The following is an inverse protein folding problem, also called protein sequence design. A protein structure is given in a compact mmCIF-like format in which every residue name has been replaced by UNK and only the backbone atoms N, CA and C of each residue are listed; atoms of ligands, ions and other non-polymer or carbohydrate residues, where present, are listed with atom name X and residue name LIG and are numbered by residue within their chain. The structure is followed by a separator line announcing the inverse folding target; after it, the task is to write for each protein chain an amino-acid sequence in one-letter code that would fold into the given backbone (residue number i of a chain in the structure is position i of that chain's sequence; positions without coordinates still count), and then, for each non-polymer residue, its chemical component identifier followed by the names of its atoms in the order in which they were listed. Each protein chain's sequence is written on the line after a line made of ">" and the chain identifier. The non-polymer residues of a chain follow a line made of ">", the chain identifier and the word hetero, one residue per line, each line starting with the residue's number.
data_IF_684391878507
#
_entry.id   IF_684391878507
#
_cell.length_a   1.000
_cell.length_b   1.000
_cell.length_c   1.000
_cell.angle_alpha   90.00
_cell.angle_beta   90.00
_cell.angle_gamma   90.00
#
_symmetry.space_group_name_H-M   'P 1'
#
loop_
_entity.id
_entity.type
_entity.pdbx_description
1 polymer ?
#
# COMPACT_ATOMS: atom_id res chain seq x y z
N UNK A 1 45.63 -21.90 -0.29
CA UNK A 1 44.24 -21.00 0.11
C UNK A 1 44.04 -20.18 -1.31
N UNK A 2 42.37 -20.59 -1.66
CA UNK A 2 41.26 -19.56 -2.45
C UNK A 2 41.65 -18.26 -2.08
N UNK A 3 42.13 -17.27 -3.60
CA UNK A 3 42.04 -15.81 -3.55
C UNK A 3 40.81 -15.67 -2.65
N UNK A 4 40.91 -14.25 -1.84
CA UNK A 4 39.90 -13.72 -0.72
C UNK A 4 39.88 -13.06 -1.83
N UNK A 5 38.67 -12.70 -2.61
CA UNK A 5 37.75 -11.20 -2.81
C UNK A 5 36.55 -10.80 -2.51
N UNK A 6 36.31 -9.84 -2.85
CA UNK A 6 34.37 -9.46 -2.71
C UNK A 6 33.61 -10.19 -3.57
N UNK A 7 34.01 -10.99 -4.04
CA UNK A 7 32.52 -12.01 -4.79
C UNK A 7 32.94 -12.98 -3.67
N UNK A 8 33.54 -13.39 -3.64
CA UNK A 8 33.95 -14.48 -2.48
C UNK A 8 33.67 -14.66 -0.75
N UNK A 9 33.55 -12.99 -0.31
CA UNK A 9 32.88 -13.04 0.52
C UNK A 9 31.26 -12.53 0.24
N UNK A 10 30.66 -12.79 -0.99
CA UNK A 10 29.30 -12.49 -0.95
C UNK A 10 28.47 -11.97 -1.90
N UNK A 11 29.39 -10.24 -1.80
CA UNK A 11 28.61 -9.52 -2.27
C UNK A 11 29.64 -9.79 -4.44
N UNK A 12 28.16 -9.27 -4.91
CA UNK A 12 28.75 -9.42 -6.60
C UNK A 12 28.17 -7.79 -6.65
N UNK A 13 29.48 -7.29 -6.90
CA UNK A 13 29.36 -5.83 -7.64
C UNK A 13 28.64 -5.63 -8.90
N UNK A 14 28.73 -6.92 -10.00
CA UNK A 14 28.86 -6.87 -11.18
C UNK A 14 27.29 -7.08 -11.84
N UNK A 15 26.40 -7.96 -10.55
CA UNK A 15 25.52 -8.37 -10.64
C UNK A 15 24.43 -7.31 -10.27
N UNK A 16 25.02 -6.08 -9.06
CA UNK A 16 24.28 -4.94 -8.96
C UNK A 16 24.32 -4.03 -9.95
N UNK A 17 25.38 -3.72 -10.90
CA UNK A 17 25.28 -2.86 -11.94
C UNK A 17 24.41 -3.32 -13.11
N UNK A 18 24.61 -4.80 -14.03
CA UNK A 18 23.78 -5.46 -14.43
C UNK A 18 22.15 -4.94 -14.02
N UNK A 19 22.03 -5.31 -12.79
CA UNK A 19 20.18 -4.92 -12.56
C UNK A 19 20.27 -3.30 -12.47
N UNK A 20 21.27 -2.66 -12.35
CA UNK A 20 21.19 -1.38 -12.48
C UNK A 20 20.48 -0.78 -14.36
N UNK A 21 21.32 -1.65 -15.06
CA UNK A 21 21.31 -1.28 -16.22
C UNK A 21 20.13 -1.80 -16.56
N UNK A 22 19.59 -2.93 -16.29
CA UNK A 22 18.06 -3.19 -17.05
C UNK A 22 17.07 -2.73 -16.23
N UNK A 23 17.55 -2.01 -15.20
CA UNK A 23 15.77 -1.22 -14.75
C UNK A 23 16.11 0.51 -15.27
N UNK A 24 17.17 1.08 -15.78
CA UNK A 24 17.45 2.61 -15.56
C UNK A 24 16.56 2.60 -16.71
N UNK A 25 16.21 2.33 -18.07
CA UNK A 25 15.07 2.90 -18.78
C UNK A 25 13.37 2.83 -18.38
N UNK A 26 13.29 1.47 -17.76
CA UNK A 26 11.40 1.34 -16.89
C UNK A 26 11.77 3.30 -15.77
N UNK A 27 12.56 2.85 -15.21
CA UNK A 27 12.57 3.70 -13.72
C UNK A 27 12.34 5.64 -14.55
N UNK A 28 13.37 5.83 -15.57
CA UNK A 28 13.10 7.18 -16.23
C UNK A 28 11.48 7.12 -17.37
N UNK A 29 11.27 5.74 -17.32
CA UNK A 29 10.12 6.53 -17.72
C UNK A 29 8.91 6.91 -16.67
N UNK A 30 9.13 6.94 -15.57
CA UNK A 30 8.47 7.44 -14.42
C UNK A 30 8.48 9.17 -13.92
N UNK A 31 9.75 9.56 -14.96
CA UNK A 31 10.35 11.00 -14.52
C UNK A 31 9.24 12.16 -15.17
N UNK A 32 9.30 12.79 -14.38
CA UNK A 32 8.53 14.06 -14.89
C UNK A 32 9.50 15.25 -14.70
N UNK A 33 9.13 16.34 -15.60
CA UNK A 33 10.18 17.55 -16.04
C UNK A 33 10.67 18.12 -15.03
N UNK A 34 10.32 17.80 -13.39
CA UNK A 34 11.13 17.87 -12.19
C UNK A 34 11.85 17.30 -12.00
N UNK A 35 12.64 16.19 -12.28
CA UNK A 35 13.57 15.24 -12.20
C UNK A 35 14.38 15.62 -12.96
N UNK A 36 15.76 16.17 -12.21
CA UNK A 36 16.62 17.05 -12.78
C UNK A 36 17.97 16.09 -12.97
N UNK A 37 18.42 14.61 -12.39
CA UNK A 37 19.30 13.82 -12.29
C UNK A 37 18.51 12.33 -12.95
N UNK A 38 19.60 11.42 -13.44
CA UNK A 38 19.42 10.56 -13.94
C UNK A 38 19.52 9.37 -12.93
N UNK A 39 19.68 8.09 -13.11
CA UNK A 39 19.89 6.57 -12.24
C UNK A 39 21.22 6.71 -11.93
N UNK A 40 21.56 6.68 -10.48
CA UNK A 40 23.37 5.93 -10.89
C UNK A 40 24.04 7.65 -9.82
N UNK A 41 23.21 8.33 -9.65
CA UNK A 41 23.86 9.88 -8.96
C UNK A 41 23.56 9.50 -7.76
N UNK A 42 24.77 10.06 -6.44
CA UNK A 42 24.68 9.60 -5.19
C UNK A 42 23.45 10.28 -4.40
N UNK A 43 22.68 11.31 -5.42
CA UNK A 43 21.35 11.50 -4.25
C UNK A 43 20.49 12.03 -6.39
N UNK A 44 18.69 12.09 -5.67
CA UNK A 44 17.94 12.69 -6.96
C UNK A 44 18.25 14.30 -6.51
N UNK A 45 17.46 14.74 -7.37
CA UNK A 45 17.30 16.43 -7.36
C UNK A 45 16.00 16.37 -8.34
N UNK A 46 14.72 17.16 -7.91
CA UNK A 46 14.49 17.71 -7.68
C UNK A 46 13.14 18.75 -7.96
N UNK A 47 13.96 19.18 -8.72
CA UNK A 47 13.15 20.73 -8.69
C UNK A 47 11.25 21.13 -8.42
N UNK A 48 11.27 21.61 -7.34
CA UNK A 48 10.39 22.21 -6.22
C UNK A 48 9.56 23.46 -6.82
N UNK A 49 10.46 24.54 -7.55
CA UNK A 49 9.63 25.44 -7.77
C UNK A 49 8.72 25.64 -8.71
N UNK A 50 8.73 25.00 -9.76
CA UNK A 50 7.19 24.85 -10.90
C UNK A 50 6.01 24.14 -9.90
N UNK A 51 6.48 23.27 -8.91
CA UNK A 51 5.30 22.74 -7.88
C UNK A 51 4.85 23.66 -6.49
N UNK A 52 5.85 24.49 -5.73
CA UNK A 52 5.60 25.15 -4.69
C UNK A 52 4.50 26.37 -4.84
N UNK A 53 5.35 26.58 -6.28
CA UNK A 53 4.22 28.08 -6.90
C UNK A 53 2.79 28.01 -6.80
N UNK A 54 1.99 26.85 -6.87
CA UNK A 54 1.07 26.50 -7.44
C UNK A 54 0.32 26.25 -5.54
N UNK A 55 1.02 26.78 -4.73
CA UNK A 55 0.32 26.58 -3.35
C UNK A 55 0.67 27.94 -2.86
N UNK A 56 -0.07 28.26 -1.77
CA UNK A 56 -0.06 29.36 -1.03
C UNK A 56 1.27 29.43 0.04
N UNK A 57 0.96 27.97 1.07
CA UNK A 57 1.43 27.26 2.03
C UNK A 57 2.04 25.82 1.77
N UNK A 58 2.80 25.45 1.37
CA UNK A 58 3.13 24.16 0.72
C UNK A 58 3.55 23.52 2.34
N UNK A 59 3.20 22.43 2.39
CA UNK A 59 3.60 21.47 3.23
C UNK A 59 4.14 20.45 2.72
N UNK A 60 5.14 19.35 3.24
CA UNK A 60 6.10 18.48 3.14
C UNK A 60 5.00 17.43 3.64
N UNK A 61 4.62 16.24 3.07
CA UNK A 61 3.99 14.98 3.48
C UNK A 61 4.86 13.65 3.14
N UNK A 62 5.38 12.89 4.31
CA UNK A 62 5.77 11.81 3.90
C UNK A 62 5.80 10.64 4.49
N UNK A 63 5.90 9.43 4.05
CA UNK A 63 5.74 7.95 4.88
C UNK A 63 6.50 7.22 4.49
N UNK A 64 6.74 6.30 5.20
CA UNK A 64 7.98 4.88 4.51
C UNK A 64 7.09 3.71 5.31
N UNK A 65 6.88 2.67 4.20
CA UNK A 65 6.43 1.57 4.59
C UNK A 65 7.13 0.29 3.70
N UNK A 66 6.93 -0.75 4.12
CA UNK A 66 7.54 -1.96 4.01
C UNK A 66 6.39 -3.43 3.20
N UNK A 67 6.51 -3.93 2.40
CA UNK A 67 5.88 -4.90 2.06
C UNK A 67 5.74 -6.33 3.27
N UNK A 68 6.47 -6.14 4.26
CA UNK A 68 6.57 -6.99 5.19
C UNK A 68 6.81 -8.66 4.64
N UNK A 69 6.06 -9.31 5.25
CA UNK A 69 5.69 -10.97 5.13
C UNK A 69 5.57 -11.50 3.66
N UNK A 70 4.47 -10.28 3.09
CA UNK A 70 3.95 -10.65 1.61
C UNK A 70 5.05 -11.09 0.94
N UNK A 71 6.33 -10.54 0.85
CA UNK A 71 7.56 -10.83 0.31
C UNK A 71 7.90 -12.60 0.21
N UNK A 72 7.32 -13.15 1.18
CA UNK A 72 8.01 -14.69 1.81
C UNK A 72 6.80 -15.61 0.32
N UNK A 73 5.23 -15.32 -0.02
CA UNK A 73 4.39 -15.49 -0.98
C UNK A 73 5.18 -15.39 -2.23
N UNK A 74 5.65 -13.89 -2.35
CA UNK A 74 6.32 -13.79 -4.14
C UNK A 74 7.32 -14.73 -4.37
N UNK A 75 8.52 -15.31 -2.67
CA UNK A 75 8.77 -16.27 -3.39
C UNK A 75 9.04 -17.73 -3.63
N UNK A 76 7.91 -18.14 -2.84
CA UNK A 76 7.29 -19.24 -3.49
C UNK A 76 6.42 -19.43 -4.43
N UNK A 77 6.08 -18.53 -4.91
CA UNK A 77 5.21 -18.10 -5.93
C UNK A 77 6.61 -17.84 -7.41
N UNK A 78 7.89 -17.50 -7.22
CA UNK A 78 8.72 -17.21 -7.97
C UNK A 78 8.15 -15.86 -8.37
N UNK A 79 7.57 -14.99 -8.34
CA UNK A 79 6.75 -14.17 -9.09
C UNK A 79 6.61 -12.73 -8.01
N UNK A 80 7.44 -11.63 -8.23
CA UNK A 80 8.09 -10.26 -7.91
C UNK A 80 7.31 -9.14 -8.34
N UNK A 81 6.71 -9.10 -9.65
CA UNK A 81 6.16 -7.95 -9.67
C UNK A 81 4.86 -7.28 -9.18
N UNK A 82 4.04 -7.72 -8.33
CA UNK A 82 3.40 -7.45 -7.72
C UNK A 82 3.33 -6.53 -6.50
N UNK A 83 5.02 -7.38 -5.72
CA UNK A 83 5.37 -6.29 -4.42
C UNK A 83 5.95 -5.57 -4.63
N UNK A 84 6.64 -5.09 -5.78
CA UNK A 84 6.72 -3.56 -6.25
C UNK A 84 5.58 -2.44 -6.43
N UNK A 85 4.05 -3.18 -6.73
CA UNK A 85 2.78 -2.17 -6.98
C UNK A 85 2.33 -2.15 -5.40
N UNK A 86 2.57 -2.99 -4.68
CA UNK A 86 2.02 -3.13 -3.25
C UNK A 86 2.90 -2.06 -2.39
N UNK A 87 4.49 -1.95 -2.34
CA UNK A 87 5.01 -1.18 -1.98
C UNK A 87 5.13 0.71 -1.76
N UNK A 88 4.70 0.69 -3.26
CA UNK A 88 4.53 2.09 -3.84
C UNK A 88 2.81 2.18 -3.26
N UNK A 89 2.20 1.59 -3.44
CA UNK A 89 0.30 1.50 -3.24
C UNK A 89 0.34 1.81 -1.17
N UNK A 90 1.45 1.08 -0.84
CA UNK A 90 1.26 1.04 0.77
C UNK A 90 1.58 2.62 1.03
N UNK A 91 2.70 3.13 1.05
CA UNK A 91 3.05 4.24 0.85
C UNK A 91 2.09 5.33 0.63
N UNK A 92 1.58 5.47 -0.79
CA UNK A 92 0.87 6.56 -1.41
C UNK A 92 -0.23 6.11 -0.05
N UNK A 93 -0.82 5.03 -0.17
CA UNK A 93 -2.40 5.69 0.89
C UNK A 93 -1.99 5.79 1.61
N UNK A 94 -0.95 5.88 2.44
CA UNK A 94 -0.66 6.87 3.51
C UNK A 94 -0.58 8.33 3.89
N UNK A 95 0.22 8.72 2.31
CA UNK A 95 -0.27 9.82 2.39
C UNK A 95 -1.45 10.68 1.74
N UNK A 96 -2.26 10.25 0.83
CA UNK A 96 -3.29 10.55 0.38
C UNK A 96 -4.41 11.08 1.49
N UNK A 97 -4.13 10.47 2.38
CA UNK A 97 -5.46 10.33 3.29
C UNK A 97 -5.40 11.71 4.54
N UNK A 98 -4.19 12.51 4.09
CA UNK A 98 -4.22 13.71 4.66
C UNK A 98 -4.79 15.10 3.29
N UNK A 99 -4.89 13.82 2.04
CA UNK A 99 -4.65 14.92 1.23
C UNK A 99 -3.68 15.52 0.25
N UNK A 100 -2.88 14.94 0.31
CA UNK A 100 -1.56 15.03 0.17
C UNK A 100 -1.21 14.59 -1.65
N UNK A 101 -0.58 15.14 -2.39
CA UNK A 101 -0.27 14.91 -3.60
C UNK A 101 1.28 13.86 -3.41
N UNK A 102 1.47 12.73 -4.24
CA UNK A 102 2.54 12.51 -3.99
C UNK A 102 3.07 12.83 -5.30
N UNK A 103 4.76 12.78 -4.85
CA UNK A 103 5.64 13.37 -5.81
C UNK A 103 6.83 12.07 -6.48
N UNK A 104 7.67 12.04 -5.33
CA UNK A 104 8.82 11.45 -5.43
C UNK A 104 8.66 9.97 -4.94
N UNK A 105 9.49 8.91 -4.90
CA UNK A 105 9.72 7.58 -4.15
C UNK A 105 10.83 7.49 -4.28
N UNK A 106 11.70 6.77 -3.25
CA UNK A 106 12.62 5.92 -2.95
C UNK A 106 12.26 4.86 -2.43
N UNK A 107 13.08 3.88 -2.94
CA UNK A 107 13.03 2.33 -2.42
C UNK A 107 14.58 1.94 -2.01
N UNK A 108 14.56 0.31 -0.91
CA UNK A 108 15.61 -0.17 -0.36
C UNK A 108 14.82 -1.37 -0.80
N UNK A 109 15.73 -2.18 -1.22
CA UNK A 109 15.64 -3.50 -1.72
C UNK A 109 16.89 -4.22 -1.04
N UNK A 110 16.43 -5.13 -0.33
CA UNK A 110 17.90 -5.99 0.18
C UNK A 110 17.80 -7.34 0.34
N UNK A 111 18.59 -8.23 -0.10
CA UNK A 111 18.65 -9.35 -0.43
C UNK A 111 20.02 -10.36 0.17
N UNK A 112 19.51 -11.68 0.70
CA UNK A 112 21.02 -12.16 0.89
C UNK A 112 21.77 -12.01 -0.35
N UNK A 113 21.30 -12.26 -1.59
CA UNK A 113 21.95 -12.63 -3.13
C UNK A 113 21.00 -11.94 -3.48
N UNK A 114 22.03 -11.04 -4.60
CA UNK A 114 21.54 -10.05 -5.43
C UNK A 114 21.41 -11.04 -7.12
N UNK A 115 19.76 -11.37 -7.25
CA UNK A 115 19.73 -11.47 -8.80
C UNK A 115 18.85 -10.39 -9.50
N UNK A 116 19.76 -9.90 -10.67
CA UNK A 116 19.12 -8.66 -11.31
C UNK A 116 17.86 -9.30 -12.14
N UNK A 117 17.27 -10.38 -12.62
CA UNK A 117 15.69 -10.26 -13.29
C UNK A 117 14.95 -9.98 -11.87
N UNK A 118 15.18 -10.65 -10.88
CA UNK A 118 13.90 -10.26 -9.48
C UNK A 118 14.35 -8.68 -9.15
N UNK A 119 15.29 -8.23 -9.25
CA UNK A 119 15.07 -6.60 -9.35
C UNK A 119 14.28 -6.02 -10.01
N UNK A 120 14.67 -6.79 -11.47
CA UNK A 120 13.88 -5.71 -12.37
C UNK A 120 12.40 -6.00 -12.43
N UNK A 121 11.93 -7.49 -11.87
CA UNK A 121 10.54 -7.78 -11.89
C UNK A 121 10.08 -6.95 -10.69
N UNK A 122 10.53 -6.60 -9.28
CA UNK A 122 10.23 -5.60 -8.64
C UNK A 122 10.04 -4.00 -8.94
N UNK A 123 11.15 -3.96 -9.87
CA UNK A 123 10.94 -2.24 -10.21
C UNK A 123 10.01 -2.47 -11.11
N UNK A 124 9.58 -3.46 -11.63
CA UNK A 124 8.79 -2.85 -12.95
C UNK A 124 7.08 -2.99 -12.15
N UNK A 125 7.00 -3.74 -11.54
CA UNK A 125 5.87 -2.72 -9.94
C UNK A 125 5.61 -1.58 -9.42
N UNK A 126 6.93 -1.22 -9.31
CA UNK A 126 6.83 0.31 -8.54
C UNK A 126 6.57 1.46 -9.83
N UNK A 127 7.97 0.47 -10.97
CA UNK A 127 7.30 1.51 -12.11
C UNK A 127 5.81 2.01 -12.99
N UNK A 128 5.28 0.79 -12.63
CA UNK A 128 3.75 0.63 -13.13
C UNK A 128 3.24 1.50 -12.47
N UNK A 129 2.73 1.17 -10.90
CA UNK A 129 2.55 1.71 -9.85
C UNK A 129 2.78 3.29 -10.09
N UNK A 130 4.21 3.51 -9.88
CA UNK A 130 4.59 5.03 -10.10
C UNK A 130 3.63 6.12 -11.46
N UNK A 131 3.98 5.73 -12.67
CA UNK A 131 3.27 5.54 -13.77
C UNK A 131 1.51 5.92 -13.95
N UNK A 132 0.90 5.30 -13.57
CA UNK A 132 -0.49 5.14 -12.76
C UNK A 132 -0.74 6.54 -12.51
N UNK A 133 0.16 6.71 -11.16
CA UNK A 133 0.01 7.96 -10.14
C UNK A 133 0.90 9.39 -10.48
N UNK A 134 1.32 9.28 -11.50
CA UNK A 134 2.07 10.88 -11.64
C UNK A 134 3.34 10.91 -10.82
N UNK A 135 3.52 9.85 -10.07
CA UNK A 135 4.84 9.50 -8.90
C UNK A 135 6.44 9.29 -9.66
N UNK A 136 7.48 9.89 -9.60
CA UNK A 136 8.88 10.12 -9.67
C UNK A 136 9.68 9.03 -8.91
N UNK A 137 9.71 7.85 -9.48
CA UNK A 137 11.00 7.09 -8.93
C UNK A 137 12.23 7.24 -9.15
N UNK A 138 13.04 8.25 -8.11
CA UNK A 138 13.99 8.69 -8.25
C UNK A 138 15.04 8.50 -7.95
N UNK A 139 15.06 7.53 -7.40
CA UNK A 139 16.31 6.81 -6.76
C UNK A 139 15.53 5.51 -6.01
N UNK A 140 16.62 4.79 -5.54
CA UNK A 140 17.14 3.73 -4.62
C UNK A 140 18.24 3.12 -3.94
N UNK A 141 18.48 2.20 -3.29
CA UNK A 141 19.28 1.28 -2.59
C UNK A 141 18.84 -0.36 -2.96
N UNK A 142 19.78 -0.76 -3.19
CA UNK A 142 20.03 -2.46 -3.71
C UNK A 142 21.30 -3.04 -2.99
N UNK A 143 20.79 -3.37 -1.48
CA UNK A 143 22.17 -3.90 -1.04
C UNK A 143 21.77 -5.45 -1.04
N UNK A 144 23.15 -6.28 -1.22
CA UNK A 144 23.53 -7.52 -1.73
C UNK A 144 23.67 -7.96 -0.04
N UNK A 145 23.36 -8.73 1.56
CA UNK A 145 23.45 -8.75 2.13
C UNK A 145 23.60 -10.47 2.83
N UNK A 146 24.58 -10.51 3.10
CA UNK A 146 24.75 -12.50 2.73
C UNK A 146 25.03 -12.17 4.41
N UNK A 147 24.14 -14.08 4.78
CA UNK A 147 23.88 -13.81 5.77
C UNK A 147 22.87 -13.13 7.33
N UNK A 148 22.50 -12.19 6.58
CA UNK A 148 21.93 -11.15 7.34
C UNK A 148 20.22 -11.68 7.23
N UNK A 149 20.49 -12.06 5.90
CA UNK A 149 19.08 -12.32 5.62
C UNK A 149 19.16 -13.71 4.89
N UNK A 150 17.49 -14.79 5.14
CA UNK A 150 17.67 -16.32 4.92
C UNK A 150 17.86 -16.07 3.43
N UNK A 151 18.40 -17.61 2.77
CA UNK A 151 18.44 -17.32 1.64
C UNK A 151 17.72 -17.30 0.27
N UNK A 152 17.24 -16.45 -0.61
CA UNK A 152 16.49 -16.01 -1.55
C UNK A 152 15.23 -15.05 -0.51
N UNK A 153 15.61 -14.36 0.46
CA UNK A 153 14.62 -13.47 1.40
C UNK A 153 15.01 -12.06 0.22
N UNK A 154 14.26 -11.20 0.82
CA UNK A 154 13.96 -9.77 -0.03
C UNK A 154 13.34 -9.35 0.76
N UNK A 155 13.96 -7.88 1.38
CA UNK A 155 13.19 -6.64 2.12
C UNK A 155 12.87 -5.88 1.15
N UNK A 156 12.04 -5.32 1.40
CA UNK A 156 11.69 -4.15 0.74
C UNK A 156 11.13 -2.73 1.40
N UNK A 157 11.91 -1.58 1.31
CA UNK A 157 11.39 -0.37 1.85
C UNK A 157 10.94 0.50 0.96
N UNK A 158 9.90 1.29 1.25
CA UNK A 158 9.71 2.28 0.13
C UNK A 158 9.84 3.70 0.91
N UNK A 159 10.16 5.32 0.91
CA UNK A 159 9.79 6.65 0.90
C UNK A 159 9.15 7.00 0.27
N UNK A 160 7.94 7.95 0.30
CA UNK A 160 7.02 8.54 -0.34
C UNK A 160 7.35 9.52 0.21
N UNK A 161 7.34 11.02 -0.57
CA UNK A 161 7.78 12.45 -0.13
C UNK A 161 6.04 12.72 -1.34
N UNK A 162 5.41 13.57 -0.82
CA UNK A 162 4.19 14.39 -1.41
C UNK A 162 3.90 15.91 -0.80
N UNK A 163 3.19 16.32 -1.25
CA UNK A 163 2.55 17.65 -0.82
C UNK A 163 1.27 18.33 -0.45
N UNK A 164 0.97 18.64 0.00
CA UNK A 164 -0.21 19.42 0.48
C UNK A 164 -0.21 20.69 0.89
N UNK A 165 -1.33 21.62 0.55
CA UNK A 165 -1.62 22.95 0.83
C UNK A 165 -2.27 23.06 2.34
N UNK A 166 -1.61 23.97 2.84
CA UNK A 166 -2.02 23.32 4.73
C UNK A 166 -3.21 23.83 5.16
N UNK A 167 -3.91 24.37 4.71
CA UNK A 167 -5.63 24.83 5.02
C UNK A 167 -6.35 23.53 4.35
N UNK A 168 -6.10 23.00 3.36
CA UNK A 168 -6.52 21.89 2.45
C UNK A 168 -5.78 20.13 3.34
N UNK A 169 -5.13 20.59 4.23
CA UNK A 169 -4.79 19.37 4.98
C UNK A 169 -5.69 18.38 5.58
N UNK A 170 -6.48 17.34 5.25
CA UNK A 170 -7.45 16.35 5.85
C UNK A 170 -6.94 15.77 6.91
N UNK A 171 -7.77 16.12 8.10
CA UNK A 171 -7.20 15.71 9.49
C UNK A 171 -8.38 15.21 10.46
N UNK A 172 -9.16 14.77 9.84
CA UNK A 172 -10.76 14.57 10.83
C UNK A 172 -11.01 15.95 11.57
N UNK A 173 -10.60 17.10 11.67
CA UNK A 173 -11.23 18.05 12.69
C UNK A 173 -12.85 18.56 13.03
N UNK A 174 -13.10 18.18 11.56
CA UNK A 174 -14.62 18.70 11.30
C UNK A 174 -15.35 17.69 10.76
N UNK A 175 -15.16 16.57 11.51
CA UNK A 175 -15.92 15.25 11.89
C UNK A 175 -16.82 15.45 12.72
N UNK A 176 -18.01 15.12 12.48
CA UNK A 176 -19.46 15.12 13.55
C UNK A 176 -20.02 13.81 13.45
N UNK A 177 -20.65 13.90 14.53
CA UNK A 177 -21.77 12.82 14.60
C UNK A 177 -22.92 12.66 13.59
N UNK A 178 -23.18 11.49 13.05
CA UNK A 178 -23.81 11.36 11.98
C UNK A 178 -23.02 11.37 10.53
N UNK A 179 -22.07 12.02 10.75
CA UNK A 179 -21.31 11.61 9.25
C UNK A 179 -21.45 10.46 8.38
N UNK A 180 -21.27 10.46 7.61
CA UNK A 180 -20.84 9.32 6.97
C UNK A 180 -20.37 8.59 6.40
N UNK A 181 -19.61 7.17 6.51
CA UNK A 181 -18.61 6.66 6.43
C UNK A 181 -18.61 5.69 5.39
N UNK A 182 -18.07 5.74 4.26
CA UNK A 182 -17.79 5.36 2.93
C UNK A 182 -16.58 4.21 2.84
N UNK A 183 -16.83 3.07 2.27
CA UNK A 183 -15.53 2.54 1.92
C UNK A 183 -15.42 1.77 0.73
N UNK A 184 -13.92 2.00 0.16
CA UNK A 184 -13.74 1.26 -1.08
C UNK A 184 -13.28 0.07 -1.19
N UNK A 185 -13.58 -0.92 -1.86
CA UNK A 185 -13.18 -2.50 -1.75
C UNK A 185 -11.26 -2.39 -1.93
N UNK A 186 -10.72 -3.36 -0.77
CA UNK A 186 -9.85 -3.90 -1.45
C UNK A 186 -9.53 -5.18 -2.36
N UNK A 187 -8.76 -5.53 -2.80
CA UNK A 187 -8.10 -6.39 -3.93
C UNK A 187 -7.78 -8.03 -3.35
N UNK A 188 -7.74 -7.42 -1.80
CA UNK A 188 -7.68 -8.86 -0.73
C UNK A 188 -6.94 -8.32 0.24
N UNK A 189 -5.91 -8.93 0.98
CA UNK A 189 -5.10 -8.78 2.00
C UNK A 189 -4.81 -7.29 1.94
N UNK A 190 -4.00 -7.12 0.88
CA UNK A 190 -3.20 -5.87 0.93
C UNK A 190 -1.58 -6.33 1.05
N UNK A 191 -1.41 -5.67 2.24
CA UNK A 191 -0.29 -5.70 2.71
C UNK A 191 0.12 -6.65 4.16
N UNK A 192 -1.17 -6.85 5.01
CA UNK A 192 -1.32 -7.01 6.27
C UNK A 192 -1.39 -8.32 6.36
N UNK A 193 -1.76 -8.92 7.90
CA UNK A 193 -2.06 -10.33 8.12
C UNK A 193 -1.59 -11.34 7.54
N UNK A 194 -0.51 -11.07 6.83
CA UNK A 194 0.22 -12.51 6.03
C UNK A 194 0.63 -13.41 6.97
N UNK A 195 1.24 -12.74 7.98
CA UNK A 195 2.02 -13.90 8.84
C UNK A 195 1.03 -14.77 9.57
N UNK A 196 -0.13 -14.40 9.72
CA UNK A 196 -1.33 -15.13 9.99
C UNK A 196 -1.78 -16.03 9.26
N UNK A 197 -2.39 -15.56 8.28
CA UNK A 197 -2.50 -16.43 6.85
C UNK A 197 -1.42 -17.85 6.89
N UNK A 198 0.03 -17.23 6.33
CA UNK A 198 0.74 -18.53 6.82
C UNK A 198 0.94 -19.33 7.62
N UNK A 199 1.13 -18.63 8.51
CA UNK A 199 1.28 -19.70 9.72
C UNK A 199 -0.04 -20.82 9.80
N UNK A 200 -1.43 -19.96 9.61
CA UNK A 200 -2.35 -20.51 9.31
C UNK A 200 -2.52 -22.02 7.89
N UNK A 201 -2.14 -20.98 6.55
CA UNK A 201 -2.05 -22.44 5.45
C UNK A 201 -1.29 -23.25 5.08
N UNK A 202 0.52 -23.16 5.19
CA UNK A 202 1.30 -23.33 5.12
C UNK A 202 1.71 -24.05 6.73
N UNK A 203 1.40 -23.83 7.58
CA UNK A 203 2.39 -24.48 9.05
C UNK A 203 0.95 -25.41 9.86
N UNK A 204 -0.09 -24.62 9.35
CA UNK A 204 -1.23 -25.58 10.37
C UNK A 204 -1.65 -26.97 9.61
N UNK A 205 -2.16 -25.98 8.13
CA UNK A 205 -2.85 -26.70 7.04
C UNK A 205 -1.88 -27.36 6.37
N UNK A 206 -0.86 -27.35 6.24
CA UNK A 206 0.77 -27.65 5.28
C UNK A 206 -0.09 -28.10 4.30
N UNK A 207 -0.51 -26.59 3.25
CA UNK A 207 -1.29 -26.44 2.46
C UNK A 207 -0.28 -25.91 1.39
N UNK A 208 0.15 -26.62 0.30
CA UNK A 208 1.23 -26.11 -0.88
C UNK A 208 0.63 -24.58 -1.40
N UNK A 209 1.53 -23.62 -2.03
CA UNK A 209 1.28 -22.35 -2.78
C UNK A 209 0.70 -22.77 -3.50
N UNK A 210 0.48 -23.63 -4.40
CA UNK A 210 -0.78 -23.74 -5.50
C UNK A 210 -2.05 -24.68 -5.19
N UNK A 211 -2.14 -25.21 -3.62
CA UNK A 211 -3.59 -25.23 -3.65
C UNK A 211 -4.77 -24.64 -4.13
N UNK A 212 -5.38 -25.20 -4.69
CA UNK A 212 -6.93 -24.63 -5.16
C UNK A 212 -8.11 -24.81 -4.13
N UNK A 213 -8.74 -23.88 -3.34
CA UNK A 213 -9.91 -24.25 -2.87
C UNK A 213 -10.98 -23.95 -3.81
N UNK A 214 -12.45 -24.42 -3.30
CA UNK A 214 -13.17 -24.00 -4.32
C UNK A 214 -14.16 -22.86 -4.26
N UNK A 215 -13.78 -22.01 -2.89
CA UNK A 215 -14.06 -20.73 -2.95
C UNK A 215 -13.00 -19.87 -3.52
N UNK A 216 -11.99 -20.46 -4.17
CA UNK A 216 -11.27 -19.33 -4.89
C UNK A 216 -11.48 -19.09 -5.81
N UNK A 217 -11.00 -18.24 -6.68
CA UNK A 217 -10.65 -18.39 -8.12
C UNK A 217 -9.13 -18.69 -8.78
N UNK A 218 -8.31 -18.54 -8.15
CA UNK A 218 -7.27 -18.75 -8.46
C UNK A 218 -6.56 -19.65 -7.35
N UNK A 219 -5.44 -20.59 -7.49
CA UNK A 219 -4.70 -21.08 -6.46
C UNK A 219 -4.13 -19.97 -5.39
N UNK A 220 -4.20 -20.13 -3.77
CA UNK A 220 -4.14 -19.92 -2.55
C UNK A 220 -3.43 -18.93 -2.85
N UNK A 221 -1.84 -19.40 -3.38
CA UNK A 221 -0.55 -18.19 -3.32
C UNK A 221 -1.27 -17.15 -4.24
N UNK A 222 -1.60 -16.84 -5.60
CA UNK A 222 -1.94 -16.39 -6.19
C UNK A 222 -3.08 -15.71 -5.97
N UNK A 223 -3.91 -15.52 -5.05
CA UNK A 223 -4.84 -15.02 -4.42
C UNK A 223 -4.38 -14.58 -3.24
N UNK A 224 -3.16 -15.16 -2.52
CA UNK A 224 -2.85 -13.87 -1.37
C UNK A 224 -1.70 -12.83 -1.81
N UNK A 225 -1.20 -13.15 -3.55
CA UNK A 225 -0.22 -12.28 -3.97
C UNK A 225 -1.07 -11.52 -4.66
N UNK A 226 -2.72 -11.28 -4.56
CA UNK A 226 -3.37 -10.10 -5.33
C UNK A 226 -2.62 -8.79 -5.14
N UNK A 227 -2.32 -7.56 -5.94
CA UNK A 227 -1.49 -6.30 -5.48
C UNK A 227 -2.49 -5.63 -4.93
N UNK A 228 -1.92 -4.65 -3.70
CA UNK A 228 -2.71 -3.61 -3.00
C UNK A 228 -3.06 -2.29 -4.00
N UNK A 229 -4.46 -2.14 -3.55
CA UNK A 229 -4.65 -1.08 -4.66
C UNK A 229 -4.27 0.29 -4.16
N UNK A 230 -3.37 1.22 -5.23
CA UNK A 230 -3.52 2.62 -5.10
C UNK A 230 -4.48 3.08 -4.87
N UNK A 231 -4.90 3.68 -4.19
CA UNK A 231 -6.27 4.72 -4.38
C UNK A 231 -5.88 6.27 -4.78
N UNK A 232 -4.59 6.62 -4.71
CA UNK A 232 -3.97 7.71 -5.35
C UNK A 232 -5.18 8.62 -6.20
N UNK A 233 -5.26 8.09 -7.47
CA UNK A 233 -6.00 8.78 -7.90
C UNK A 233 -7.53 9.01 -7.54
N UNK A 234 -8.47 7.63 -6.64
CA UNK A 234 -8.92 8.18 -6.16
C UNK A 234 -9.71 9.03 -5.43
N UNK A 235 -8.71 9.39 -4.68
CA UNK A 235 -8.59 10.17 -3.71
C UNK A 235 -8.54 11.68 -3.86
N UNK A 236 -7.41 12.07 -5.07
CA UNK A 236 -7.01 13.11 -5.61
C UNK A 236 -8.29 13.82 -6.55
N UNK A 237 -8.55 12.82 -7.24
CA UNK A 237 -10.06 13.15 -8.08
C UNK A 237 -11.12 13.59 -7.58
N UNK A 238 -11.48 12.98 -6.14
CA UNK A 238 -12.54 13.42 -5.19
C UNK A 238 -12.30 14.40 -4.60
N UNK A 239 -10.92 14.82 -4.58
CA UNK A 239 -10.53 16.44 -3.62
C UNK A 239 -11.05 17.30 -4.77
N UNK A 240 -10.40 17.21 -6.11
CA UNK A 240 -10.76 18.01 -7.36
C UNK A 240 -12.18 18.33 -7.34
N UNK A 241 -13.11 17.46 -7.55
CA UNK A 241 -14.46 17.35 -7.51
C UNK A 241 -15.32 18.39 -6.71
N UNK A 242 -14.07 18.46 -5.69
CA UNK A 242 -14.87 20.15 -4.39
C UNK A 242 -15.64 18.98 -3.82
N UNK A 243 -15.84 17.61 -3.50
CA UNK A 243 -16.32 16.86 -2.28
C UNK A 243 -15.46 17.47 -0.83
N UNK A 244 -16.78 18.18 -0.16
CA UNK A 244 -15.79 18.32 1.25
C UNK A 244 -15.64 16.97 1.74
N UNK A 245 -14.25 16.24 1.71
CA UNK A 245 -14.12 15.05 2.44
C UNK A 245 -13.24 16.02 3.73
N UNK A 246 -13.98 15.02 5.02
CA UNK A 246 -13.69 15.79 6.48
C UNK A 246 -12.48 14.39 7.03
N UNK A 247 -12.47 13.26 6.63
CA UNK A 247 -11.03 12.29 7.10
C UNK A 247 -11.64 11.36 6.29
N UNK A 248 -10.17 10.73 6.14
CA UNK A 248 -9.97 9.09 5.44
C UNK A 248 -8.63 8.49 6.16
N UNK A 249 -9.32 7.15 6.21
CA UNK A 249 -8.09 6.13 6.65
C UNK A 249 -7.85 5.09 5.80
N UNK A 250 -6.91 5.05 5.79
CA UNK A 250 -6.14 3.62 5.03
C UNK A 250 -6.57 2.44 5.74
N UNK A 251 -6.77 1.65 5.51
CA UNK A 251 -7.38 0.54 6.52
C UNK A 251 -5.88 -0.94 5.99
N UNK A 252 -5.44 -0.61 6.74
CA UNK A 252 -3.65 -1.57 7.46
C UNK A 252 -3.79 -2.43 8.20
N UNK A 253 -2.77 -2.92 9.15
CA UNK A 253 -3.18 -3.43 10.45
C UNK A 253 -3.99 -2.79 11.22
N UNK A 254 -4.33 -3.68 12.14
CA UNK A 254 -5.73 -3.19 12.71
C UNK A 254 -6.83 -3.03 12.33
N UNK A 255 -7.09 -3.52 10.99
CA UNK A 255 -8.22 -3.14 10.49
C UNK A 255 -9.08 -1.91 10.85
N UNK A 256 -10.52 -1.99 10.40
CA UNK A 256 -11.33 -1.24 10.83
C UNK A 256 -11.22 -0.33 12.09
N UNK A 257 -11.07 -1.28 12.97
CA UNK A 257 -11.01 -0.83 14.44
C UNK A 257 -10.03 0.11 14.69
N UNK A 258 -9.07 -0.65 14.39
CA UNK A 258 -7.81 0.52 14.55
C UNK A 258 -7.48 1.72 13.70
N UNK A 259 -7.71 1.36 12.36
CA UNK A 259 -7.56 2.90 11.17
C UNK A 259 -8.38 3.94 11.32
N UNK A 260 -10.07 3.46 11.60
CA UNK A 260 -10.53 4.85 11.13
C UNK A 260 -10.80 5.84 12.66
N UNK A 261 -10.39 5.10 14.12
CA UNK A 261 -10.16 6.12 15.38
C UNK A 261 -9.48 7.16 14.75
N UNK A 262 -8.02 6.87 13.93
CA UNK A 262 -6.93 7.80 13.94
C UNK A 262 -7.38 9.01 13.15
N UNK A 263 -8.44 9.13 12.78
CA UNK A 263 -8.63 10.55 11.87
C UNK A 263 -10.17 11.23 12.65
N UNK A 264 -10.65 10.53 13.73
CA UNK A 264 -11.94 10.68 14.67
C UNK A 264 -11.24 11.91 15.84
N UNK A 265 -12.08 12.81 16.05
CA UNK A 265 -11.97 13.40 17.20
C UNK A 265 -12.16 12.87 18.44
N UNK A 266 -11.78 13.16 19.32
CA UNK A 266 -12.25 12.61 20.62
C UNK A 266 -13.85 12.31 21.34
N UNK A 267 -14.07 11.45 21.52
CA UNK A 267 -14.84 10.79 22.05
C UNK A 267 -16.00 11.00 20.57
N UNK A 268 -15.60 10.93 19.92
CA UNK A 268 -16.40 10.06 18.18
C UNK A 268 -16.22 8.62 18.46
N UNK A 269 -16.73 7.59 17.65
CA UNK A 269 -16.53 6.31 17.46
C UNK A 269 -17.25 5.96 16.16
N UNK A 270 -17.14 4.86 15.36
CA UNK A 270 -18.09 4.70 14.66
C UNK A 270 -18.79 3.56 14.44
N UNK A 271 -19.89 3.25 14.27
CA UNK A 271 -21.25 2.53 13.56
C UNK A 271 -20.46 2.05 12.36
N UNK A 272 -20.08 0.74 12.36
CA UNK A 272 -20.06 0.16 11.36
C UNK A 272 -20.91 -1.12 11.14
N UNK A 273 -22.19 -1.19 9.91
CA UNK A 273 -22.61 -1.89 9.41
C UNK A 273 -22.57 -3.16 8.66
N UNK A 274 -22.39 -4.31 9.46
CA UNK A 274 -21.99 -6.15 8.80
C UNK A 274 -22.80 -6.17 7.51
N UNK A 275 -22.03 -6.89 6.40
CA UNK A 275 -23.16 -6.92 5.35
C UNK A 275 -23.60 -6.03 4.69
N UNK A 276 -23.19 -4.52 4.99
CA UNK A 276 -23.38 -3.31 3.57
C UNK A 276 -22.11 -3.57 2.84
N UNK A 277 -20.98 -4.74 2.60
CA UNK A 277 -19.85 -4.73 1.37
C UNK A 277 -19.84 -6.36 1.41
N UNK A 278 -19.55 -6.52 0.30
CA UNK A 278 -18.75 -8.38 0.06
C UNK A 278 -17.54 -8.44 0.36
N UNK A 279 -17.68 -9.34 2.05
CA UNK A 279 -16.60 -10.30 1.92
C UNK A 279 -16.09 -10.85 1.04
N UNK A 280 -14.41 -10.68 0.60
CA UNK A 280 -14.19 -11.51 -0.15
C UNK A 280 -13.85 -12.90 0.30
N UNK A 281 -14.07 -14.06 -0.84
CA UNK A 281 -13.72 -15.45 -0.45
C UNK A 281 -12.75 -15.74 0.93
N UNK A 282 -11.98 -14.78 0.44
CA UNK A 282 -10.13 -15.36 0.71
C UNK A 282 -10.44 -15.02 2.62
N UNK A 283 -11.35 -14.46 3.32
CA UNK A 283 -11.22 -13.49 4.54
C UNK A 283 -12.43 -14.89 4.87
N UNK A 284 -12.80 -15.17 4.50
CA UNK A 284 -14.16 -16.19 4.88
C UNK A 284 -13.53 -17.67 4.99
N UNK A 285 -12.21 -17.84 3.98
CA UNK A 285 -11.61 -19.06 4.27
C UNK A 285 -10.74 -19.13 5.37
N UNK A 286 -9.89 -18.31 5.49
CA UNK A 286 -9.18 -17.69 6.71
C UNK A 286 -9.87 -17.80 7.81
N UNK A 287 -11.10 -17.08 7.96
CA UNK A 287 -12.04 -17.43 9.42
C UNK A 287 -12.51 -18.95 9.83
N UNK A 288 -12.77 -19.59 8.20
CA UNK A 288 -13.16 -21.04 8.67
C UNK A 288 -12.34 -22.03 8.72
N UNK A 289 -11.40 -22.12 7.95
CA UNK A 289 -10.20 -22.88 8.09
C UNK A 289 -9.38 -22.85 9.61
N UNK A 290 -9.40 -21.53 10.07
CA UNK A 290 -8.60 -20.79 11.09
C UNK A 290 -8.97 -21.10 12.18
N UNK A 291 -10.24 -21.35 12.10
CA UNK A 291 -11.89 -21.09 13.01
C UNK A 291 -11.36 -19.49 13.91
N UNK A 292 -10.87 -18.45 13.14
CA UNK A 292 -10.63 -17.11 13.68
C UNK A 292 -11.78 -16.54 14.17
N UNK A 293 -11.61 -15.92 15.35
CA UNK A 293 -12.48 -15.20 15.78
C UNK A 293 -13.29 -13.82 15.41
N UNK A 294 -14.50 -13.38 15.08
CA UNK A 294 -14.54 -12.56 14.39
C UNK A 294 -13.89 -11.40 14.65
N UNK A 295 -13.67 -10.78 15.79
CA UNK A 295 -13.19 -9.76 16.56
C UNK A 295 -11.84 -9.72 15.95
N UNK A 296 -11.06 -11.03 16.32
CA UNK A 296 -10.02 -10.93 15.39
C UNK A 296 -9.85 -10.70 14.04
N UNK A 297 -10.48 -11.64 13.23
CA UNK A 297 -10.25 -11.01 11.65
C UNK A 297 -10.72 -9.41 11.21
N UNK A 298 -11.69 -8.76 11.58
CA UNK A 298 -11.54 -7.02 11.74
C UNK A 298 -10.34 -6.25 12.57
N UNK A 299 -9.47 -6.88 13.27
CA UNK A 299 -8.38 -6.64 13.77
C UNK A 299 -6.95 -6.82 12.97
N UNK A 300 -7.18 -7.75 12.63
CA UNK A 300 -5.64 -8.33 11.58
C UNK A 300 -5.70 -8.01 10.13
N UNK A 301 -7.25 -8.07 9.53
CA UNK A 301 -7.12 -7.78 8.05
C UNK A 301 -8.31 -6.59 7.79
N UNK A 302 -8.41 -6.03 6.49
CA UNK A 302 -8.98 -5.38 5.87
C UNK A 302 -10.39 -5.71 5.64
N UNK A 303 -10.72 -6.79 5.76
CA UNK A 303 -12.04 -7.33 5.84
C UNK A 303 -13.17 -6.38 4.37
N UNK A 304 -12.12 -6.64 3.11
CA UNK A 304 -12.57 -6.45 2.07
C UNK A 304 -12.76 -4.30 1.83
N UNK A 305 -12.22 -3.99 2.66
CA UNK A 305 -12.54 -2.49 2.53
C UNK A 305 -11.14 -2.17 2.62
N UNK A 306 -10.00 -1.07 1.75
CA UNK A 306 -9.00 -0.94 1.77
C UNK A 306 -8.79 0.65 1.99
N UNK A 307 -9.55 1.77 1.97
CA UNK A 307 -9.68 3.00 2.01
C UNK A 307 -11.47 3.24 2.67
N UNK A 308 -11.31 4.17 3.12
CA UNK A 308 -12.59 4.91 4.10
C UNK A 308 -12.20 6.23 4.07
N UNK A 309 -13.80 6.76 3.82
CA UNK A 309 -13.98 8.59 3.36
C UNK A 309 -14.73 9.00 4.40
N UNK A 310 -14.78 9.86 5.09
CA UNK A 310 -16.24 10.81 5.88
C UNK A 310 -16.45 11.76 5.66
N UNK A 311 -17.73 11.99 5.56
CA UNK A 311 -17.84 13.21 5.02
C UNK A 311 -19.57 13.58 5.55
N UNK A 312 -19.48 14.62 5.27
CA UNK A 312 -21.38 15.00 5.75
C UNK A 312 -22.15 14.19 4.82
N UNK A 313 -23.53 13.48 5.61
CA UNK A 313 -24.80 13.06 5.40
C UNK A 313 -25.02 13.44 3.69
N UNK A 314 -25.09 14.63 3.74
CA UNK A 314 -25.54 15.50 2.46
C UNK A 314 -24.72 14.88 1.06
N UNK A 315 -23.45 15.04 1.58
CA UNK A 315 -22.73 14.40 0.72
C UNK A 315 -22.06 13.51 0.05
N UNK A 316 -22.82 12.48 0.76
CA UNK A 316 -22.70 11.13 0.93
C UNK A 316 -22.65 10.61 -0.66
N UNK A 317 -24.16 10.93 -0.89
CA UNK A 317 -24.51 10.74 -2.70
C UNK A 317 -23.36 10.87 -3.58
N UNK A 318 -22.89 12.25 -3.43
CA UNK A 318 -21.83 13.38 -4.57
C UNK A 318 -20.72 12.07 -4.45
N UNK A 319 -20.25 11.65 -3.29
CA UNK A 319 -19.22 11.01 -3.37
C UNK A 319 -19.18 9.45 -3.71
N UNK A 320 -20.37 8.69 -3.42
CA UNK A 320 -20.45 7.67 -4.14
C UNK A 320 -20.26 7.05 -5.50
N UNK A 321 -21.63 8.54 -6.23
CA UNK A 321 -21.44 8.72 -7.88
C UNK A 321 -20.30 8.93 -7.99
N UNK A 322 -18.68 10.05 -7.91
CA UNK A 322 -17.83 10.38 -8.32
C UNK A 322 -16.81 8.98 -8.15
N UNK A 323 -16.79 8.24 -6.52
CA UNK A 323 -16.11 7.00 -6.58
C UNK A 323 -16.21 6.23 -7.89
N UNK A 324 -17.78 5.75 -8.34
CA UNK A 324 -18.66 4.71 -9.07
C UNK A 324 -17.93 4.56 -10.19
N UNK A 325 -17.25 5.55 -10.64
CA UNK A 325 -16.72 5.65 -12.00
C UNK A 325 -15.47 5.37 -12.00
N UNK A 326 -14.47 4.59 -10.84
CA UNK A 326 -13.77 4.00 -10.56
C UNK A 326 -13.59 2.32 -10.09
N UNK A 327 -13.75 2.16 -8.59
CA UNK A 327 -14.52 1.15 -8.31
C UNK A 327 -15.87 1.14 -7.22
N UNK A 328 -16.21 0.70 -6.92
CA UNK A 328 -17.90 -0.06 -6.62
C UNK A 328 -18.02 1.00 -4.64
N UNK A 329 -18.27 1.92 -4.30
CA UNK A 329 -18.15 2.09 -2.98
C UNK A 329 -19.21 2.01 -2.57
N UNK A 330 -18.87 2.09 -1.04
CA UNK A 330 -19.91 1.10 -0.02
C UNK A 330 -20.10 2.05 0.90
N UNK A 331 -21.40 2.26 1.13
CA UNK A 331 -21.97 3.04 2.41
C UNK A 331 -21.88 1.94 3.74
N UNK A 332 -20.60 2.02 4.40
CA UNK A 332 -20.46 1.27 5.81
C UNK A 332 -20.80 1.55 6.86
N UNK A 333 -20.88 2.62 6.96
CA UNK A 333 -21.27 3.40 8.67
C UNK A 333 -21.90 4.90 8.70
N UNK A 334 -21.56 5.18 9.72
CA UNK A 334 -21.98 6.61 10.17
C UNK A 334 -20.99 6.57 11.23
N UNK A 335 -20.28 7.70 11.62
CA UNK A 335 -19.44 8.22 12.91
C UNK A 335 -20.77 8.67 13.99
N UNK A 336 -20.54 8.11 15.18
CA UNK A 336 -21.33 7.71 16.51
C UNK A 336 -20.38 8.14 17.49
N UNK A 337 -21.18 8.56 18.76
CA UNK A 337 -20.60 8.98 19.65
C UNK A 337 -20.01 7.39 20.69
N UNK A 338 -19.28 8.10 21.63
CA UNK A 338 -18.36 6.68 22.67
C UNK A 338 -16.81 5.91 22.40
N UNK A 339 -16.68 6.90 21.41
CA UNK A 339 -15.25 6.75 20.92
C UNK A 339 -14.62 5.25 20.89
N UNK A 340 -15.20 4.40 19.98
CA UNK A 340 -15.08 3.33 19.62
C UNK A 340 -15.62 3.28 18.44
N UNK A 341 -15.00 2.04 17.70
CA UNK A 341 -15.71 1.46 16.35
C UNK A 341 -16.12 -0.29 16.86
N UNK A 342 -17.73 0.03 16.49
CA UNK A 342 -18.12 -1.38 16.56
C UNK A 342 -18.73 -1.69 15.43
N UNK A 343 -18.59 -2.91 14.96
CA UNK A 343 -19.17 -3.65 13.55
C UNK A 343 -20.49 -4.48 14.24
N UNK A 344 -21.49 -4.03 13.81
CA UNK A 344 -22.94 -4.15 14.41
C UNK A 344 -23.71 -5.36 13.06
#
# INVERSE_FOLDING_TARGET
>A
MSKIDYKSSGVNIKAGNDAVDLIKKDVKSTFTSNVLTGIGSFGSLFDLKPIIEKYKHPVLVQSIDGVGTKAIIARKLNKFDSIGIDLLSAAANDIIVMGAKPLTFLDYIANDRLNPRTIKEIISGMVKSCRETGVSLVGGETAEMPDTYLPKEHDLVGVITGIVEKDKIINGSSIKQGDSIIGLPSSGLHTNGYSLARKLFFEAEGCDINTKFKELDKSLGLTLLEPHINYTNHVLSSIESGINIKGMAHITGGGLIENIPRVLPPGLGADIREGSWPILPIFKLIQSVGKVEKDEMYKTFNMGIGMVFIVDSKDQSHLINHLSQFLKPYLIGKVSKGGRVVIK
#
